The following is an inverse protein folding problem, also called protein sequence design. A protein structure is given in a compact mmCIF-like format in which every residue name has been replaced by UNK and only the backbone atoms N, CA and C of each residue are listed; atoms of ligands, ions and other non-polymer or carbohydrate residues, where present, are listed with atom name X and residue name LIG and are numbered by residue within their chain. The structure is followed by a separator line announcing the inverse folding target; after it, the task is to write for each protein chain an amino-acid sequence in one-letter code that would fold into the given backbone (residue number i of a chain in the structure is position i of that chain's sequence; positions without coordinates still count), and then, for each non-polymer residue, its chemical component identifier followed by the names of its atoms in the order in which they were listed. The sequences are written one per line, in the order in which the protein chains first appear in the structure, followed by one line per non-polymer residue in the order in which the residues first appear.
data_IF_915137699973
#
_entry.id   IF_915137699973
#
_cell.length_a   1.000
_cell.length_b   1.000
_cell.length_c   1.000
_cell.angle_alpha   90.00
_cell.angle_beta   90.00
_cell.angle_gamma   90.00
#
_symmetry.space_group_name_H-M   'P 1'
#
loop_
_entity.id
_entity.type
_entity.pdbx_description
1 polymer ?
#
# COMPACT_ATOMS: atom_id res chain seq x y z
N UNK A 1 6.02 -3.05 -10.14
CA UNK A 1 4.61 -2.52 -10.05
C UNK A 1 3.95 -1.50 -9.83
N UNK A 2 4.60 -0.47 -8.78
CA UNK A 2 3.92 0.91 -8.57
C UNK A 2 4.20 1.52 -10.07
N UNK A 3 4.92 1.63 -11.12
CA UNK A 3 4.81 2.28 -12.30
C UNK A 3 3.82 1.80 -13.10
N UNK A 4 2.95 0.62 -13.12
CA UNK A 4 1.80 -0.16 -14.37
C UNK A 4 0.64 0.38 -13.31
N UNK A 5 1.14 0.68 -11.89
CA UNK A 5 -0.61 1.08 -11.07
C UNK A 5 -0.89 2.34 -11.38
N UNK A 6 0.48 2.96 -11.61
CA UNK A 6 0.27 4.61 -12.05
C UNK A 6 -0.25 5.06 -13.34
N UNK A 7 0.67 4.02 -14.23
CA UNK A 7 -0.16 4.31 -15.38
C UNK A 7 -1.94 3.65 -15.72
N UNK A 8 -2.38 2.94 -15.05
CA UNK A 8 -3.76 2.68 -14.70
C UNK A 8 -4.79 3.66 -13.86
N UNK A 9 -3.99 4.53 -13.49
CA UNK A 9 -4.77 5.95 -12.36
C UNK A 9 -4.64 5.80 -11.44
N UNK A 10 -3.96 4.60 -10.47
CA UNK A 10 -3.90 4.43 -9.65
C UNK A 10 -2.66 5.49 -8.69
N UNK A 11 -3.04 5.67 -7.88
CA UNK A 11 -2.53 6.82 -6.49
C UNK A 11 -1.70 6.01 -5.52
N UNK A 12 -0.81 5.88 -5.20
CA UNK A 12 -0.07 5.63 -3.81
C UNK A 12 -0.76 6.59 -2.97
N UNK A 13 -1.10 6.26 -2.01
CA UNK A 13 -1.26 6.73 -0.39
C UNK A 13 -0.57 6.67 0.72
N UNK A 14 -0.28 5.24 1.25
CA UNK A 14 0.96 5.25 2.54
C UNK A 14 0.89 3.59 2.54
N UNK A 15 1.78 2.83 3.24
CA UNK A 15 2.20 1.78 3.51
C UNK A 15 1.66 1.58 4.83
N UNK A 16 0.36 0.76 5.18
CA UNK A 16 0.61 0.53 6.93
C UNK A 16 0.61 -0.67 7.15
N UNK A 17 0.42 -0.96 7.91
CA UNK A 17 0.21 -2.36 9.02
C UNK A 17 -1.38 -2.87 8.98
N UNK A 18 -1.48 -4.33 9.07
CA UNK A 18 -2.83 -5.08 8.86
C UNK A 18 -3.41 -4.72 9.63
N UNK A 19 -3.28 -4.17 10.71
CA UNK A 19 -4.96 -3.75 11.46
C UNK A 19 -5.37 -2.85 11.30
N UNK A 20 -4.88 -1.69 10.43
CA UNK A 20 -5.54 -0.15 10.22
C UNK A 20 -6.17 -0.32 8.86
N UNK A 21 -5.80 -2.21 7.93
CA UNK A 21 -6.76 -2.15 6.80
C UNK A 21 -7.95 -1.87 6.56
N UNK A 22 -8.54 -2.41 7.61
CA UNK A 22 -10.05 -2.36 7.77
C UNK A 22 -10.49 -0.82 8.01
N UNK A 23 -10.06 -0.15 7.99
CA UNK A 23 -9.82 1.96 7.96
C UNK A 23 -9.90 1.83 6.39
N UNK A 24 -8.92 1.33 5.79
CA UNK A 24 -8.61 1.85 4.35
C UNK A 24 -9.79 1.13 3.44
N UNK A 25 -11.07 0.31 3.64
CA UNK A 25 -12.08 -0.05 2.86
C UNK A 25 -12.79 1.42 3.15
N UNK A 26 -12.85 2.69 4.06
CA UNK A 26 -13.93 3.09 4.39
C UNK A 26 -13.57 4.45 2.88
N UNK A 27 -12.16 4.06 2.08
CA UNK A 27 -12.29 5.20 0.97
C UNK A 27 -13.12 4.13 0.18
N UNK A 28 -14.17 3.04 -0.23
CA UNK A 28 -14.98 2.71 -1.16
C UNK A 28 -15.55 3.30 -0.54
N UNK A 29 -16.59 3.17 0.29
CA UNK A 29 -18.11 4.46 0.49
C UNK A 29 -17.56 6.10 0.29
N UNK A 30 -16.69 6.11 0.35
CA UNK A 30 -16.30 7.63 -0.34
C UNK A 30 -16.47 7.43 -2.20
N UNK A 31 -16.56 6.00 -2.77
CA UNK A 31 -16.48 5.91 -4.11
C UNK A 31 -15.16 6.09 -4.67
N UNK A 32 -14.13 5.60 -3.96
CA UNK A 32 -13.21 4.93 -4.41
C UNK A 32 -12.65 3.20 -4.40
N UNK A 33 -11.88 3.07 -5.96
CA UNK A 33 -11.29 1.81 -5.47
C UNK A 33 -9.98 1.51 -5.27
N UNK A 34 -10.05 0.83 -4.07
CA UNK A 34 -9.00 0.39 -3.25
C UNK A 34 -7.78 -0.83 -3.43
N UNK A 35 -6.75 -0.85 -4.27
CA UNK A 35 -5.92 -1.53 -4.15
C UNK A 35 -4.27 -2.02 -3.45
N UNK A 36 -4.48 -2.96 -2.85
CA UNK A 36 -3.14 -3.42 -1.67
C UNK A 36 -2.41 -3.94 -2.28
N UNK A 37 -1.30 -3.98 -2.34
CA UNK A 37 -0.08 -4.53 -2.60
C UNK A 37 1.30 -4.58 -1.49
N UNK A 38 1.52 -6.49 -0.76
CA UNK A 38 2.50 -6.72 0.08
C UNK A 38 3.35 -5.77 -0.13
N UNK A 39 4.48 -4.97 0.80
CA UNK A 39 5.50 -3.96 0.22
C UNK A 39 6.48 -4.79 0.50
N UNK A 40 7.56 -4.69 -0.45
CA UNK A 40 8.45 -5.20 -0.97
C UNK A 40 9.54 -4.47 -0.45
N UNK A 41 10.32 -5.04 0.23
CA UNK A 41 12.10 -4.30 0.84
C UNK A 41 13.05 -4.01 -0.39
N UNK A 42 12.79 -4.12 -1.62
CA UNK A 42 13.05 -3.79 -2.74
C UNK A 42 13.09 -2.15 -2.85
N UNK A 43 11.65 -1.77 -2.71
CA UNK A 43 11.44 -0.32 -3.15
C UNK A 43 11.42 0.31 -1.76
N UNK A 44 12.32 -0.09 -0.60
CA UNK A 44 13.15 0.78 0.30
C UNK A 44 14.34 0.80 0.39
N UNK A 45 14.64 2.19 0.56
CA UNK A 45 15.72 2.30 1.55
C UNK A 45 16.36 1.36 1.88
N UNK A 46 18.27 0.83 2.10
CA UNK A 46 19.06 -0.28 2.72
C UNK A 46 18.59 0.22 4.31
N UNK A 47 18.55 1.52 4.60
CA UNK A 47 19.07 1.71 5.87
C UNK A 47 17.55 1.08 7.17
N UNK A 48 16.51 1.78 6.03
CA UNK A 48 15.24 1.42 6.88
C UNK A 48 14.87 -0.27 6.60
N UNK A 49 15.31 -0.95 5.76
CA UNK A 49 15.23 -2.53 5.72
C UNK A 49 15.16 -3.35 6.57
N UNK A 50 16.20 -2.63 7.92
CA UNK A 50 16.29 -3.77 9.12
C UNK A 50 15.17 -3.81 10.20
N UNK A 51 14.09 -2.62 10.21
CA UNK A 51 13.13 -2.49 11.40
C UNK A 51 11.93 -3.34 10.71
N UNK A 52 11.80 -3.36 9.35
CA UNK A 52 10.64 -3.76 8.85
C UNK A 52 10.95 -5.34 8.40
N UNK A 53 12.12 -6.13 8.59
CA UNK A 53 12.62 -7.53 7.86
C UNK A 53 11.75 -8.35 8.96
N UNK A 54 11.28 -8.27 9.58
CA UNK A 54 10.17 -9.28 10.45
C UNK A 54 9.03 -8.84 10.76
N UNK A 55 8.58 -7.62 9.96
CA UNK A 55 6.87 -7.01 10.02
C UNK A 55 6.12 -7.10 8.61
N UNK A 56 7.30 -7.46 7.45
CA UNK A 56 6.99 -7.29 5.69
C UNK A 56 5.68 -7.71 5.62
N UNK A 57 5.44 -9.55 5.95
CA UNK A 57 4.14 -9.91 5.90
C UNK A 57 2.88 -9.27 6.14
N UNK A 58 2.78 -8.41 7.06
CA UNK A 58 2.09 -7.35 7.85
C UNK A 58 1.42 -5.90 7.49
N UNK A 59 2.95 -5.85 6.38
CA UNK A 59 2.83 -4.30 5.51
C UNK A 59 2.42 -4.44 3.98
N UNK A 60 1.31 -3.58 4.05
CA UNK A 60 0.93 -3.14 2.45
C UNK A 60 1.01 -1.37 2.24
N UNK A 61 0.96 -1.82 1.36
CA UNK A 61 1.15 -0.25 0.56
C UNK A 61 -0.47 -0.53 -0.16
N UNK A 62 -1.05 0.66 -0.08
CA UNK A 62 -2.36 0.83 -0.07
C UNK A 62 -1.94 2.17 -1.55
N UNK A 63 -3.17 1.84 -2.50
CA UNK A 63 -3.11 2.56 -3.88
C UNK A 63 -4.85 2.67 -4.27
N UNK A 64 -5.07 4.06 -4.19
CA UNK A 64 -6.51 4.02 -4.55
C UNK A 64 -6.99 4.68 -5.89
N UNK A 65 -8.26 4.43 -6.05
CA UNK A 65 -8.19 5.44 -7.39
C UNK A 65 -9.88 5.57 -7.27
N UNK A 66 -10.17 6.73 -8.21
CA UNK A 66 -11.58 7.22 -8.27
C UNK A 66 -12.32 6.52 -8.98
N UNK A 67 -13.62 5.93 -8.53
CA UNK A 67 -14.42 5.30 -9.82
C UNK A 67 -14.50 5.85 -10.52
#
# INVERSE_FOLDING_TARGET
MSKELEKKGWIKRNTIDDPRLSEIKEYESLGFEVHLEPMKLEDMDKECRICYKNQLDKLKTVYTRKK
#
